data_IF_695381755058
#
_entry.id   IF_695381755058
#
_cell.length_a   1.000
_cell.length_b   1.000
_cell.length_c   1.000
_cell.angle_alpha   90.00
_cell.angle_beta   90.00
_cell.angle_gamma   90.00
#
_symmetry.space_group_name_H-M   'P 1'
#
loop_
_entity.id
_entity.type
_entity.pdbx_description
1 polymer ?
#
# COMPACT_ATOMS: atom_id res chain seq x y z
N UNK A 1 -5.00 1.05 17.28
CA UNK A 1 -4.08 1.61 16.24
C UNK A 1 -4.42 2.45 15.13
N UNK A 2 -3.47 3.51 14.97
CA UNK A 2 -4.24 5.12 13.99
C UNK A 2 -3.94 4.83 13.54
N UNK A 3 -3.93 4.22 12.02
CA UNK A 3 -3.55 4.31 11.10
C UNK A 3 -3.87 5.43 10.53
N UNK A 4 -3.53 6.42 10.35
CA UNK A 4 -3.38 7.60 9.04
C UNK A 4 -3.69 7.45 7.98
N UNK A 5 -4.80 7.56 8.11
CA UNK A 5 -5.85 7.78 7.05
C UNK A 5 -4.98 9.12 6.22
N UNK A 6 -4.84 8.69 4.81
CA UNK A 6 -4.17 9.66 3.70
C UNK A 6 -5.33 10.82 3.27
N UNK A 7 -5.78 11.89 3.14
CA UNK A 7 -6.10 12.37 2.08
C UNK A 7 -6.40 12.22 0.96
N UNK A 8 -7.42 12.34 0.36
CA UNK A 8 -7.98 12.78 -1.00
C UNK A 8 -6.70 13.78 -1.90
N UNK A 9 -6.05 13.59 -3.08
CA UNK A 9 -5.48 14.08 -3.66
C UNK A 9 -5.87 15.19 -4.40
N UNK A 10 -6.92 15.32 -4.91
CA UNK A 10 -7.61 16.17 -5.57
C UNK A 10 -7.99 17.42 -4.61
N UNK A 11 -7.79 18.77 -5.11
CA UNK A 11 -8.29 19.58 -4.10
C UNK A 11 -9.84 20.38 -4.09
N UNK A 12 -10.63 19.72 -5.29
CA UNK A 12 -11.87 19.87 -5.48
C UNK A 12 -12.92 19.29 -4.91
N UNK A 13 -14.05 19.73 -4.55
CA UNK A 13 -15.20 18.93 -3.61
C UNK A 13 -15.84 19.07 -4.99
N UNK A 14 -16.92 17.86 -5.03
CA UNK A 14 -17.29 16.78 -3.65
C UNK A 14 -15.95 15.34 -3.44
N UNK A 15 -15.92 15.54 -2.18
CA UNK A 15 -15.32 14.11 -1.93
C UNK A 15 -16.41 12.82 -1.56
N UNK A 16 -16.31 11.37 -1.52
CA UNK A 16 -17.17 10.54 -0.77
C UNK A 16 -16.26 9.96 0.09
N UNK A 17 -15.95 8.47 0.22
CA UNK A 17 -15.52 7.79 1.44
C UNK A 17 -14.40 8.36 1.99
N UNK A 18 -14.54 7.92 3.46
CA UNK A 18 -13.87 8.89 4.60
C UNK A 18 -12.14 8.28 4.60
N UNK A 19 -11.47 7.49 3.88
CA UNK A 19 -10.57 7.18 3.26
C UNK A 19 -10.09 7.18 1.84
N UNK A 20 -8.97 7.66 1.50
CA UNK A 20 -8.19 7.56 0.16
C UNK A 20 -7.54 5.96 -0.09
N UNK A 21 -7.73 5.82 -1.01
CA UNK A 21 -6.85 4.39 -2.02
C UNK A 21 -5.72 4.86 -2.96
N UNK A 22 -4.51 4.23 -2.88
CA UNK A 22 -3.46 4.25 -3.42
C UNK A 22 -3.81 4.06 -5.19
N UNK A 23 -3.87 4.48 -5.99
CA UNK A 23 -3.70 4.33 -7.35
C UNK A 23 -2.09 5.14 -8.04
N UNK A 24 -1.70 4.83 -8.95
CA UNK A 24 -0.41 5.10 -9.50
C UNK A 24 -0.22 6.82 -9.39
N UNK A 25 -1.83 6.99 -9.59
CA UNK A 25 -1.85 8.84 -9.75
C UNK A 25 -1.32 9.74 -8.16
N UNK A 26 -1.87 9.00 -7.35
CA UNK A 26 -2.05 9.73 -5.95
C UNK A 26 -3.17 8.72 -5.23
N UNK A 27 -3.28 9.15 -4.06
CA UNK A 27 -4.54 8.88 -2.99
C UNK A 27 -5.42 9.53 -3.45
N UNK A 28 -6.69 8.85 -3.71
CA UNK A 28 -7.91 9.11 -4.23
C UNK A 28 -9.22 7.95 -3.30
N UNK A 29 -10.04 9.26 -3.26
CA UNK A 29 -11.44 8.70 -2.65
C UNK A 29 -12.47 7.63 -3.62
N UNK A 30 -13.08 7.19 -3.36
CA UNK A 30 -14.54 6.57 -4.59
C UNK A 30 -14.92 7.67 -5.41
N UNK A 31 -15.30 8.72 -5.04
CA UNK A 31 -15.36 9.46 -6.34
C UNK A 31 -14.57 10.44 -7.36
N UNK A 32 -13.64 10.05 -6.53
CA UNK A 32 -11.97 10.71 -7.80
C UNK A 32 -11.30 9.30 -8.19
N UNK A 33 -11.49 7.97 -8.33
CA UNK A 33 -11.21 6.76 -8.74
C UNK A 33 -10.83 6.97 -10.39
N UNK A 34 -10.11 6.56 -11.10
CA UNK A 34 -10.19 6.40 -12.37
C UNK A 34 -11.34 6.02 -13.00
N UNK A 35 -12.21 5.28 -12.59
CA UNK A 35 -13.51 4.77 -12.61
C UNK A 35 -14.51 5.57 -12.19
N UNK A 36 -14.50 5.97 -11.63
CA UNK A 36 -15.85 7.01 -11.30
C UNK A 36 -15.57 8.24 -12.33
N UNK A 37 -14.40 8.98 -12.48
CA UNK A 37 -14.13 9.65 -13.40
C UNK A 37 -14.32 9.32 -14.68
N UNK A 38 -14.50 8.06 -15.06
CA UNK A 38 -15.45 7.23 -16.52
C UNK A 38 -16.53 6.78 -16.41
N UNK A 39 -17.48 7.56 -15.02
CA UNK A 39 -18.55 7.21 -15.15
C UNK A 39 -18.96 5.97 -14.88
N UNK A 40 -18.20 4.77 -14.46
CA UNK A 40 -18.26 3.48 -14.26
C UNK A 40 -17.90 3.18 -12.44
N UNK A 41 -18.97 2.00 -12.52
CA UNK A 41 -19.52 1.53 -10.96
C UNK A 41 -17.71 1.23 -10.20
N UNK A 42 -18.11 1.22 -8.97
CA UNK A 42 -16.90 0.80 -8.33
C UNK A 42 -16.70 -0.73 -8.18
N UNK A 43 -15.40 -1.01 -8.04
CA UNK A 43 -15.05 -2.48 -8.41
C UNK A 43 -15.55 -2.97 -7.11
N UNK A 44 -15.79 -4.56 -6.92
CA UNK A 44 -16.68 -5.31 -5.38
C UNK A 44 -15.09 -5.06 -5.20
N UNK A 45 -14.56 -5.85 -3.46
CA UNK A 45 -13.66 -5.70 -3.05
C UNK A 45 -13.56 -7.62 -3.57
N UNK A 46 -12.04 -7.45 -4.08
CA UNK A 46 -11.25 -9.00 -4.58
C UNK A 46 -11.37 -10.05 -3.78
N UNK A 47 -11.39 -11.38 -3.67
CA UNK A 47 -11.73 -12.40 -2.78
C UNK A 47 -10.25 -12.23 -2.10
N UNK A 48 -9.74 -11.47 -1.48
CA UNK A 48 -8.23 -11.60 -0.62
C UNK A 48 -7.09 -11.81 -1.49
N UNK A 49 -6.33 -12.12 -1.10
CA UNK A 49 -5.10 -12.69 -1.14
C UNK A 49 -4.62 -13.64 -0.34
N UNK A 50 -4.54 -15.34 -1.06
CA UNK A 50 -4.30 -16.77 -0.44
C UNK A 50 -3.43 -15.82 0.56
N UNK A 51 -3.55 -16.37 1.38
CA UNK A 51 -2.02 -16.34 2.86
C UNK A 51 -0.70 -16.83 2.03
N UNK A 52 0.14 -15.96 1.64
CA UNK A 52 1.85 -16.42 1.09
C UNK A 52 2.66 -16.81 2.19
N UNK A 53 2.53 -17.83 2.39
CA UNK A 53 3.75 -18.89 2.90
C UNK A 53 5.25 -18.25 2.72
N UNK A 54 5.31 -16.45 2.35
CA UNK A 54 6.31 -15.85 2.16
C UNK A 54 7.37 -16.63 3.20
N UNK A 55 8.67 -17.46 2.94
CA UNK A 55 9.68 -17.43 4.36
C UNK A 55 10.00 -15.94 4.31
N UNK A 56 9.86 -15.57 5.64
CA UNK A 56 10.69 -14.44 6.13
C UNK A 56 11.88 -14.56 5.89
N UNK A 57 12.67 -13.14 5.88
CA UNK A 57 14.22 -13.11 5.27
C UNK A 57 14.92 -13.15 6.89
N UNK A 58 15.04 -14.52 6.94
CA UNK A 58 15.76 -14.83 8.66
C UNK A 58 17.35 -13.38 8.57
N UNK A 59 17.02 -12.21 9.69
CA UNK A 59 17.91 -11.00 10.17
C UNK A 59 18.80 -12.14 10.42
N UNK A 60 19.27 -13.53 9.96
CA UNK A 60 20.54 -13.36 11.09
C UNK A 60 21.52 -12.97 10.56
N UNK A 61 22.09 -11.97 11.24
CA UNK A 61 23.81 -11.79 11.07
C UNK A 61 24.48 -12.57 10.42
N UNK A 62 25.31 -12.44 9.52
CA UNK A 62 25.86 -13.36 8.77
C UNK A 62 27.14 -14.18 10.26
N UNK A 63 27.67 -15.64 9.81
CA UNK A 63 27.97 -15.50 11.16
C UNK A 63 29.78 -14.60 10.71
N UNK A 64 30.58 -13.94 12.05
CA UNK A 64 31.46 -13.25 12.12
C UNK A 64 32.65 -13.90 11.70
N UNK A 65 32.99 -13.85 10.48
CA UNK A 65 34.26 -14.61 9.64
C UNK A 65 35.04 -13.65 10.32
N UNK A 66 35.96 -14.70 11.56
CA UNK A 66 37.21 -14.36 12.42
C UNK A 66 37.69 -13.42 10.90
N UNK A 67 38.19 -12.26 11.49
CA UNK A 67 39.36 -11.50 11.05
C UNK A 67 40.86 -11.92 11.82
N UNK A 68 41.52 -13.23 11.08
CA UNK A 68 42.41 -13.27 11.92
C UNK A 68 43.56 -12.18 11.08
N UNK A 69 44.21 -11.65 11.93
CA UNK A 69 45.47 -10.17 11.85
C UNK A 69 46.25 -10.78 10.85
N UNK A 70 46.93 -10.09 10.16
CA UNK A 70 47.87 -10.88 9.17
C UNK A 70 49.16 -10.43 10.27
N UNK A 71 50.18 -11.25 10.29
CA UNK A 71 51.06 -11.26 10.59
C UNK A 71 52.33 -10.04 10.42
#
# INVERSE_FOLDING_TARGET
MSGSVRPCNDLGLPHGLLYARRYLTGWKCDRHTPRAIRGLPECPPGPGWPPRDDPQPTTAPPPAEELEPPS
#
